data_IF_928562703482
#
_entry.id   IF_928562703482
#
_cell.length_a   1.000
_cell.length_b   1.000
_cell.length_c   1.000
_cell.angle_alpha   90.00
_cell.angle_beta   90.00
_cell.angle_gamma   90.00
#
_symmetry.space_group_name_H-M   'P 1'
#
loop_
_entity.id
_entity.type
_entity.pdbx_description
1 polymer ?
#
# COMPACT_ATOMS: atom_id res chain seq x y z
N UNK A 1 16.40 21.93 9.98
CA UNK A 1 15.82 21.37 8.54
C UNK A 1 14.84 19.97 9.38
N UNK A 2 14.12 19.90 8.53
CA UNK A 2 12.96 19.37 8.20
C UNK A 2 13.29 17.72 8.49
N UNK A 3 12.98 16.85 9.24
CA UNK A 3 13.18 15.42 9.47
C UNK A 3 13.11 14.56 7.91
N UNK A 4 13.10 13.64 7.59
CA UNK A 4 12.87 12.97 5.98
C UNK A 4 12.88 11.33 6.66
N UNK A 5 12.57 10.56 6.40
CA UNK A 5 12.67 9.12 6.23
C UNK A 5 11.94 8.34 5.10
N UNK A 6 13.11 7.85 4.36
CA UNK A 6 13.19 5.97 3.70
C UNK A 6 12.58 5.35 4.77
N UNK A 7 11.99 4.22 4.55
CA UNK A 7 10.93 3.23 5.30
C UNK A 7 10.60 2.27 4.76
N UNK A 8 10.60 0.85 4.77
CA UNK A 8 9.96 -0.49 4.22
C UNK A 8 9.55 -0.63 5.71
N UNK A 9 9.03 -2.24 5.41
CA UNK A 9 8.30 -3.17 6.11
C UNK A 9 8.42 -4.86 6.27
N UNK A 10 9.14 -4.79 6.68
CA UNK A 10 9.23 -6.51 5.76
C UNK A 10 9.05 -7.77 7.01
N UNK A 11 8.26 -8.47 6.80
CA UNK A 11 7.76 -9.30 8.25
C UNK A 11 7.30 -10.84 7.46
N UNK A 12 8.04 -11.67 7.70
CA UNK A 12 7.93 -13.88 7.81
C UNK A 12 9.01 -13.57 6.52
N UNK A 13 10.28 -12.77 6.69
CA UNK A 13 11.66 -13.09 5.63
C UNK A 13 10.94 -13.05 4.46
N UNK A 14 10.10 -12.40 3.89
CA UNK A 14 9.82 -12.24 2.17
C UNK A 14 10.97 -11.34 1.35
N UNK A 15 11.10 -10.46 2.16
CA UNK A 15 12.34 -10.03 1.11
C UNK A 15 13.30 -9.91 2.15
N UNK A 16 14.93 -9.50 1.86
CA UNK A 16 16.31 -9.09 2.28
C UNK A 16 16.15 -7.53 2.09
N UNK A 17 15.72 -6.65 2.87
CA UNK A 17 15.85 -5.19 2.65
C UNK A 17 17.12 -4.58 2.58
N UNK A 18 17.82 -3.63 1.37
CA UNK A 18 18.58 -3.08 1.27
C UNK A 18 18.78 -1.70 2.50
N UNK A 19 19.96 -1.52 3.02
CA UNK A 19 19.83 -0.41 3.29
C UNK A 19 19.86 0.81 2.31
N UNK A 20 19.15 1.94 2.75
CA UNK A 20 19.06 3.10 1.64
C UNK A 20 19.27 4.44 1.92
N UNK A 21 20.47 4.64 0.89
CA UNK A 21 21.25 5.76 0.68
C UNK A 21 20.72 7.01 0.28
N UNK A 22 20.17 8.26 1.04
CA UNK A 22 20.24 9.88 0.79
C UNK A 22 20.61 10.58 1.25
N UNK A 23 20.98 11.68 0.73
CA UNK A 23 21.31 12.72 1.53
C UNK A 23 20.78 13.76 2.30
N UNK A 24 20.19 13.58 3.80
CA UNK A 24 19.48 14.26 4.58
C UNK A 24 18.02 13.41 5.04
N UNK A 25 18.37 12.01 4.30
CA UNK A 25 17.42 11.12 4.46
C UNK A 25 17.67 9.92 5.59
N UNK A 26 16.73 9.48 6.34
CA UNK A 26 17.21 8.70 7.34
C UNK A 26 16.48 7.59 6.78
N UNK A 27 16.80 6.29 7.37
CA UNK A 27 16.57 4.92 6.78
C UNK A 27 16.00 4.03 7.81
N UNK A 28 14.43 3.19 7.58
CA UNK A 28 14.20 2.94 8.95
C UNK A 28 13.78 1.13 7.86
N UNK A 29 13.97 0.39 8.65
CA UNK A 29 13.12 -0.91 8.25
C UNK A 29 12.34 -1.39 9.58
N UNK A 30 11.01 -1.48 9.15
CA UNK A 30 10.24 -2.16 10.17
C UNK A 30 10.03 -4.18 9.86
N UNK A 31 10.46 -4.66 11.09
CA UNK A 31 10.62 -6.16 11.19
C UNK A 31 10.07 -6.85 12.62
N UNK A 32 10.45 -8.05 12.73
CA UNK A 32 9.76 -8.57 13.87
C UNK A 32 11.44 -8.71 14.85
N UNK A 33 12.32 -8.19 14.11
CA UNK A 33 13.61 -8.06 14.98
C UNK A 33 13.22 -6.36 15.54
N UNK A 34 12.74 -5.66 15.41
CA UNK A 34 12.45 -4.24 15.90
C UNK A 34 10.65 -3.85 15.76
N UNK A 35 10.12 -4.60 15.74
CA UNK A 35 8.28 -4.34 15.89
C UNK A 35 7.75 -6.06 16.26
N UNK A 36 6.84 -5.71 17.19
CA UNK A 36 6.39 -7.01 17.76
C UNK A 36 4.68 -7.12 16.49
N UNK A 37 5.10 -8.41 15.97
CA UNK A 37 3.93 -8.80 15.26
C UNK A 37 2.31 -9.05 15.86
N UNK A 38 1.55 -8.19 15.49
CA UNK A 38 -0.12 -8.00 16.07
C UNK A 38 -1.08 -9.20 15.63
N UNK A 39 -0.57 -9.62 14.21
CA UNK A 39 -1.32 -10.40 13.40
C UNK A 39 -0.42 -11.81 13.37
N UNK A 40 -1.47 -12.68 12.77
CA UNK A 40 -0.78 -14.29 12.40
C UNK A 40 -0.73 -14.14 10.60
N UNK A 41 -0.78 -13.15 10.13
CA UNK A 41 -1.05 -12.91 8.54
C UNK A 41 0.60 -11.97 9.04
N UNK A 42 1.57 -12.19 8.41
CA UNK A 42 2.50 -11.29 8.14
C UNK A 42 2.29 -9.99 6.92
N UNK A 43 1.55 -10.54 6.35
CA UNK A 43 1.10 -9.30 5.26
C UNK A 43 0.59 -8.23 6.05
N UNK A 44 -0.36 -8.83 7.08
CA UNK A 44 -1.07 -7.17 7.43
C UNK A 44 -0.12 -6.55 8.19
N UNK A 45 0.90 -7.40 9.00
CA UNK A 45 1.70 -6.90 9.47
C UNK A 45 2.50 -5.62 9.03
N UNK A 46 3.29 -6.19 7.69
CA UNK A 46 3.88 -5.28 7.32
C UNK A 46 3.27 -4.14 6.73
N UNK A 47 1.95 -4.43 6.06
CA UNK A 47 0.96 -3.30 5.77
C UNK A 47 0.82 -2.29 7.24
N UNK A 48 0.32 -2.66 8.36
CA UNK A 48 0.02 -1.95 9.67
C UNK A 48 1.29 -0.93 9.30
N UNK A 49 2.24 -0.94 9.14
CA UNK A 49 3.71 0.07 9.32
C UNK A 49 3.31 0.63 8.16
N UNK A 50 3.45 0.15 6.32
CA UNK A 50 3.54 0.63 5.30
C UNK A 50 2.22 1.72 5.50
N UNK A 51 1.41 1.63 5.75
CA UNK A 51 -0.27 2.55 5.90
C UNK A 51 0.36 3.70 6.86
N UNK A 52 0.30 3.47 8.13
CA UNK A 52 0.08 4.05 9.19
C UNK A 52 1.35 4.54 9.87
N UNK A 53 2.31 5.63 8.90
CA UNK A 53 3.61 6.03 9.48
C UNK A 53 3.27 6.58 10.52
N UNK A 54 2.43 7.77 10.79
CA UNK A 54 2.02 8.75 12.18
C UNK A 54 1.78 8.58 13.28
N UNK A 55 1.90 7.03 13.32
CA UNK A 55 1.80 6.39 14.18
C UNK A 55 3.17 6.01 15.04
N UNK A 56 3.98 5.79 13.97
CA UNK A 56 5.46 5.16 14.20
C UNK A 56 6.72 6.13 13.82
N UNK A 57 6.33 7.43 13.04
CA UNK A 57 7.59 8.12 13.00
C UNK A 57 7.07 9.69 12.75
N UNK A 58 6.34 9.79 13.74
CA UNK A 58 5.79 11.81 13.84
C UNK A 58 7.18 12.93 14.27
N UNK A 59 8.31 11.89 14.70
CA UNK A 59 9.53 12.85 14.47
C UNK A 59 9.63 13.57 12.42
N UNK A 60 9.18 12.67 11.84
CA UNK A 60 9.36 13.45 10.71
C UNK A 60 8.45 13.79 9.74
N UNK A 61 8.65 14.79 8.97
CA UNK A 61 7.62 15.89 8.36
C UNK A 61 7.29 15.17 6.91
N UNK A 62 8.32 14.07 6.46
CA UNK A 62 8.11 13.83 4.82
C UNK A 62 8.41 11.93 5.16
N UNK A 63 7.56 11.16 4.80
CA UNK A 63 7.75 10.19 4.67
C UNK A 63 7.39 9.54 3.21
N UNK A 64 9.06 8.39 2.92
CA UNK A 64 9.08 7.83 1.40
C UNK A 64 8.90 6.33 2.39
N UNK A 65 7.73 5.86 1.82
CA UNK A 65 7.40 4.39 1.65
C UNK A 65 8.11 3.40 0.49
N UNK A 66 8.86 2.13 0.88
CA UNK A 66 9.22 1.44 -1.02
C UNK A 66 9.03 0.35 -0.09
N UNK A 67 8.73 -0.80 -1.16
CA UNK A 67 8.79 -1.79 -1.22
C UNK A 67 10.17 -2.58 -0.82
N UNK A 68 10.15 -3.14 0.03
CA UNK A 68 11.55 -4.71 0.25
C UNK A 68 12.74 -4.81 -1.03
N UNK A 69 12.04 -4.77 -2.00
CA UNK A 69 12.81 -5.14 -3.29
C UNK A 69 13.13 -4.28 -3.87
N UNK A 70 12.98 -2.74 -3.49
CA UNK A 70 13.49 -1.56 -4.64
C UNK A 70 14.42 -0.87 -3.99
N UNK A 71 15.27 -0.20 -4.71
CA UNK A 71 16.51 0.81 -4.30
C UNK A 71 16.58 1.95 -4.94
N UNK A 72 16.42 3.31 -4.22
CA UNK A 72 16.30 4.68 -3.99
C UNK A 72 17.66 4.71 -5.25
N UNK A 73 17.07 5.74 -6.42
CA UNK A 73 18.35 5.86 -7.46
C UNK A 73 17.57 7.58 -7.32
N UNK A 74 18.39 8.59 -7.36
CA UNK A 74 18.06 9.81 -7.50
C UNK A 74 18.23 10.56 -6.19
N UNK A 75 17.21 11.85 -7.01
CA UNK A 75 16.92 13.03 -5.61
C UNK A 75 15.49 12.62 -5.34
N UNK A 76 15.79 12.22 -4.15
CA UNK A 76 14.43 12.58 -3.22
C UNK A 76 13.72 13.54 -3.30
N UNK A 77 14.37 14.52 -2.67
CA UNK A 77 13.87 16.51 -2.30
C UNK A 77 13.33 16.58 -3.69
N UNK A 78 13.75 16.38 -5.28
CA UNK A 78 13.54 17.00 -6.18
C UNK A 78 11.65 15.81 -6.65
N UNK A 79 11.62 15.14 -5.81
CA UNK A 79 10.38 13.81 -6.01
C UNK A 79 9.34 14.55 -5.43
N UNK A 80 9.99 14.83 -4.02
CA UNK A 80 8.74 15.65 -2.59
C UNK A 80 8.30 16.80 -3.50
N UNK A 81 9.65 17.68 -3.45
CA UNK A 81 9.04 19.03 -3.74
C UNK A 81 8.18 18.89 -5.17
N UNK A 82 7.99 17.91 -6.00
CA UNK A 82 7.48 18.02 -7.61
C UNK A 82 6.32 17.59 -6.90
N UNK A 83 5.91 16.50 -6.09
CA UNK A 83 4.59 15.67 -5.72
C UNK A 83 4.24 16.10 -4.73
N UNK A 84 4.63 16.53 -3.48
CA UNK A 84 3.75 17.07 -2.52
C UNK A 84 3.66 18.88 -2.16
N UNK A 85 4.24 19.33 -3.42
CA UNK A 85 4.25 21.19 -3.71
C UNK A 85 2.47 21.29 -3.01
N UNK A 86 1.31 20.46 -3.25
CA UNK A 86 0.12 20.80 -3.05
C UNK A 86 -0.64 19.97 -2.39
N UNK A 87 0.16 19.07 -2.21
CA UNK A 87 -0.62 17.73 -1.45
C UNK A 87 0.21 16.89 -0.33
N UNK A 88 -0.64 16.03 0.57
CA UNK A 88 -0.09 15.67 1.25
C UNK A 88 0.41 13.94 1.29
N UNK A 89 0.06 13.32 0.14
CA UNK A 89 0.13 11.81 -0.12
C UNK A 89 0.19 11.93 -1.67
N UNK A 90 1.21 11.41 -2.20
CA UNK A 90 1.06 11.33 -3.49
C UNK A 90 1.68 9.27 -3.91
N UNK A 91 1.17 8.58 -4.83
CA UNK A 91 1.26 7.69 -5.74
C UNK A 91 1.68 7.41 -6.91
N UNK A 92 2.67 6.30 -7.39
CA UNK A 92 2.43 6.12 -8.92
C UNK A 92 0.97 5.30 -9.01
N UNK A 93 0.51 5.96 -10.45
CA UNK A 93 -0.71 5.40 -11.03
C UNK A 93 -0.27 3.92 -11.53
N UNK A 94 -1.38 2.90 -11.59
CA UNK A 94 -1.21 1.88 -12.01
C UNK A 94 -1.34 1.73 -13.44
N UNK A 95 -2.36 2.67 -14.09
CA UNK A 95 -2.31 3.21 -15.50
C UNK A 95 -1.33 3.57 -16.68
N UNK A 96 0.05 3.41 -15.56
CA UNK A 96 1.26 3.82 -16.48
C UNK A 96 1.82 2.89 -16.31
N UNK A 97 1.52 1.29 -16.11
CA UNK A 97 1.75 0.19 -16.60
C UNK A 97 1.86 -0.23 -18.45
N UNK A 98 2.56 -0.10 -18.81
CA UNK A 98 2.06 -0.38 -20.40
C UNK A 98 1.84 -1.81 -20.81
N UNK A 99 1.96 -2.95 -20.02
CA UNK A 99 1.86 -4.56 -19.89
C UNK A 99 0.52 -4.54 -19.48
N UNK A 100 -0.30 -3.69 -18.71
CA UNK A 100 -1.52 -4.06 -17.98
C UNK A 100 -1.92 -2.78 -17.25
N UNK A 101 -2.21 -1.94 -17.76
CA UNK A 101 -2.91 -0.78 -17.02
C UNK A 101 -4.29 -0.96 -17.14
N UNK A 102 -4.75 -1.08 -15.41
CA UNK A 102 -5.74 -1.05 -15.09
C UNK A 102 -5.66 0.32 -13.68
N UNK A 103 -7.12 0.75 -14.12
CA UNK A 103 -7.58 2.15 -13.91
C UNK A 103 -9.02 2.04 -12.73
N UNK A 104 -8.93 0.57 -12.30
CA UNK A 104 -10.27 0.51 -11.45
C UNK A 104 -9.87 -0.38 -10.50
N UNK A 105 -10.12 0.05 -8.74
CA UNK A 105 -10.03 -1.32 -7.90
C UNK A 105 -10.95 -2.84 -8.29
N UNK A 106 -12.21 -2.42 -9.06
CA UNK A 106 -13.24 -3.57 -9.13
C UNK A 106 -12.56 -4.49 -10.50
N UNK A 107 -12.42 -3.82 -11.38
CA UNK A 107 -11.44 -4.33 -12.10
C UNK A 107 -9.82 -5.08 -11.71
N UNK A 108 -9.57 -4.35 -10.71
CA UNK A 108 -8.15 -5.60 -10.74
C UNK A 108 -8.77 -6.68 -9.16
N UNK A 109 -9.72 -6.43 -8.45
CA UNK A 109 -10.21 -7.58 -7.85
C UNK A 109 -10.83 -8.58 -9.27
N UNK A 110 -11.49 -8.15 -10.05
CA UNK A 110 -11.80 -9.22 -10.96
C UNK A 110 -10.50 -10.42 -10.85
N UNK A 111 -9.79 -9.54 -11.65
CA UNK A 111 -8.11 -9.79 -12.49
C UNK A 111 -7.51 -10.74 -11.53
N UNK A 112 -7.76 -10.47 -9.99
CA UNK A 112 -7.16 -11.28 -9.03
C UNK A 112 -7.50 -12.56 -8.90
N UNK A 113 -9.11 -12.29 -8.77
CA UNK A 113 -10.19 -13.60 -8.43
C UNK A 113 -9.90 -14.40 -10.17
N UNK A 114 -9.56 -14.19 -11.42
CA UNK A 114 -10.07 -14.95 -11.98
C UNK A 114 -8.73 -15.80 -12.07
N UNK A 115 -7.02 -14.82 -11.85
CA UNK A 115 -5.72 -15.48 -12.03
C UNK A 115 -6.04 -16.66 -10.85
N UNK A 116 -6.66 -16.64 -9.78
CA UNK A 116 -6.57 -17.69 -8.78
C UNK A 116 -7.58 -18.62 -9.09
N UNK A 117 -8.91 -18.48 -9.69
CA UNK A 117 -9.80 -19.46 -10.24
C UNK A 117 -8.66 -19.89 -11.80
N UNK A 118 -8.03 -19.50 -12.27
CA UNK A 118 -6.78 -20.18 -13.22
C UNK A 118 -6.29 -21.38 -12.42
N UNK A 119 -5.44 -20.60 -11.26
CA UNK A 119 -4.71 -21.41 -10.93
C UNK A 119 -5.05 -22.25 -10.08
N UNK A 120 -6.07 -22.68 -9.41
CA UNK A 120 -7.37 -23.43 -9.01
C UNK A 120 -6.86 -24.49 -10.06
N UNK A 121 -7.52 -24.24 -11.40
CA UNK A 121 -7.28 -25.14 -12.48
C UNK A 121 -6.08 -26.15 -12.60
N UNK A 122 -5.39 -25.25 -12.28
CA UNK A 122 -3.69 -25.79 -12.72
C UNK A 122 -3.30 -27.17 -11.37
N UNK A 123 -3.28 -26.35 -10.36
CA UNK A 123 -2.84 -26.98 -8.60
C UNK A 123 -4.69 -27.03 -7.79
N UNK A 124 -5.07 -27.91 -7.85
CA UNK A 124 -6.43 -27.82 -7.35
C UNK A 124 -5.91 -27.91 -5.44
N UNK A 125 -5.18 -28.98 -5.20
CA UNK A 125 -4.31 -29.58 -4.01
C UNK A 125 -4.06 -28.13 -3.40
N UNK A 126 -3.77 -27.14 -3.75
CA UNK A 126 -3.24 -26.04 -3.18
C UNK A 126 -4.47 -25.36 -2.56
N UNK A 127 -5.43 -25.84 -2.93
CA UNK A 127 -6.82 -24.84 -2.41
C UNK A 127 -6.60 -23.70 -2.38
N UNK A 128 -7.27 -22.78 -1.62
CA UNK A 128 -6.91 -21.33 -1.16
C UNK A 128 -5.60 -20.50 -1.54
N UNK A 129 -4.72 -21.20 -1.15
CA UNK A 129 -3.11 -20.23 -1.88
C UNK A 129 -2.63 -20.45 -2.95
N UNK A 130 -4.02 -20.71 -4.29
CA UNK A 130 -4.20 -20.41 -5.46
C UNK A 130 -4.40 -18.81 -5.93
N UNK A 131 -4.74 -18.46 -4.47
CA UNK A 131 -5.13 -16.79 -4.81
C UNK A 131 -4.38 -15.90 -3.56
N UNK A 132 -4.15 -14.91 -4.43
CA UNK A 132 -3.22 -13.67 -3.70
C UNK A 132 -3.73 -13.02 -2.05
N UNK A 133 -5.64 -13.23 -2.20
CA UNK A 133 -6.04 -13.40 -0.81
C UNK A 133 -7.52 -14.07 -0.71
N UNK A 134 -8.38 -14.04 0.05
CA UNK A 134 -9.83 -14.82 0.41
C UNK A 134 -10.22 -13.92 -0.56
N UNK A 135 -10.73 -14.88 -2.09
CA UNK A 135 -11.44 -14.04 -3.69
C UNK A 135 -13.53 -14.01 -2.63
N UNK A 136 -13.93 -14.14 -2.08
CA UNK A 136 -14.96 -13.83 -1.15
C UNK A 136 -14.28 -12.16 -0.18
N UNK A 137 -13.63 -12.41 0.57
CA UNK A 137 -13.61 -11.12 0.98
C UNK A 137 -13.01 -9.82 -0.16
N UNK A 138 -12.38 -9.68 -0.58
CA UNK A 138 -12.55 -9.02 -1.96
C UNK A 138 -14.04 -8.82 -2.67
N UNK A 139 -14.80 -9.89 -2.68
CA UNK A 139 -16.05 -9.64 -3.58
C UNK A 139 -16.65 -9.05 -2.86
N UNK A 140 -16.95 -9.47 -1.05
CA UNK A 140 -17.38 -8.58 -0.51
C UNK A 140 -16.90 -7.13 -0.74
N UNK A 141 -16.12 -6.63 -0.23
CA UNK A 141 -15.28 -5.41 -0.18
C UNK A 141 -16.15 -4.90 -1.45
N UNK A 142 -15.77 -5.23 -2.51
CA UNK A 142 -16.08 -4.60 -4.17
C UNK A 142 -17.62 -4.18 -4.12
N UNK A 143 -18.19 -5.39 -3.42
CA UNK A 143 -19.85 -4.86 -3.13
C UNK A 143 -20.30 -4.04 -2.59
N UNK A 144 -19.87 -3.87 -0.96
CA UNK A 144 -19.83 -2.48 -0.25
C UNK A 144 -19.50 -1.60 -1.43
N UNK A 145 -18.43 -1.32 -1.70
CA UNK A 145 -17.81 0.02 -2.21
C UNK A 145 -19.10 -0.11 -3.40
N UNK A 146 -19.17 -0.64 -4.13
CA UNK A 146 -20.66 -0.52 -5.48
C UNK A 146 -21.49 0.23 -4.27
N UNK A 147 -21.91 -0.10 -4.10
CA UNK A 147 -23.42 -0.28 -2.50
C UNK A 147 -23.52 1.56 -2.43
N UNK A 148 -22.06 1.91 -1.60
CA UNK A 148 -21.87 3.15 -1.38
C UNK A 148 -21.26 4.26 -2.23
N UNK A 149 -21.80 4.14 -3.53
CA UNK A 149 -21.48 4.56 -4.90
C UNK A 149 -20.41 5.01 -5.09
N UNK A 150 -18.96 4.17 -4.82
CA UNK A 150 -17.90 4.44 -4.93
C UNK A 150 -17.59 4.26 -6.90
N UNK A 151 -17.53 5.34 -7.70
CA UNK A 151 -17.49 5.47 -9.09
C UNK A 151 -16.45 4.21 -9.59
N UNK A 152 -16.86 3.47 -10.55
CA UNK A 152 -15.71 2.89 -11.59
C UNK A 152 -14.81 3.77 -12.24
N UNK A 153 -13.97 2.81 -12.38
CA UNK A 153 -12.65 3.69 -13.09
C UNK A 153 -12.09 5.14 -12.43
N UNK A 154 -12.24 5.38 -10.97
CA UNK A 154 -11.65 6.43 -10.29
C UNK A 154 -10.23 6.33 -10.19
N UNK A 155 -9.85 5.48 -10.87
CA UNK A 155 -7.57 5.38 -10.06
C UNK A 155 -7.78 4.12 -10.07
N UNK A 156 -6.50 3.79 -9.95
CA UNK A 156 -5.65 2.59 -9.30
C UNK A 156 -4.14 2.73 -9.51
N UNK A 157 -4.12 2.70 -7.67
CA UNK A 157 -2.56 2.89 -6.99
C UNK A 157 -1.68 1.77 -7.47
N UNK A 158 -0.29 1.99 -7.68
CA UNK A 158 0.48 0.91 -7.19
C UNK A 158 1.09 1.33 -5.25
N UNK A 159 0.67 0.54 -4.91
CA UNK A 159 1.72 0.74 -3.37
C UNK A 159 3.09 0.32 -3.27
N UNK A 160 3.79 0.20 -4.41
CA UNK A 160 5.29 0.09 -3.83
C UNK A 160 5.89 1.16 -3.47
N UNK A 161 5.68 2.56 -3.97
CA UNK A 161 6.25 3.78 -3.53
C UNK A 161 5.02 4.50 -3.09
N UNK A 162 5.24 5.10 -1.83
CA UNK A 162 4.06 6.40 -1.51
C UNK A 162 5.05 7.56 -0.58
N UNK A 163 5.10 8.27 -1.26
CA UNK A 163 5.40 9.62 -0.37
C UNK A 163 4.36 10.15 0.48
N UNK A 164 4.43 10.77 1.02
CA UNK A 164 3.38 11.55 2.32
C UNK A 164 4.19 12.73 3.16
N UNK A 165 3.43 13.52 3.22
CA UNK A 165 3.36 14.52 4.81
C UNK A 165 2.56 13.43 5.62
N UNK A 166 2.90 13.00 6.32
CA UNK A 166 2.43 11.61 6.89
C UNK A 166 1.42 12.27 8.29
N UNK A 167 1.89 13.70 8.68
CA UNK A 167 1.59 14.63 10.13
C UNK A 167 0.62 14.60 9.81
N UNK A 168 -0.02 15.37 8.45
CA UNK A 168 -1.03 16.09 7.56
C UNK A 168 -2.56 15.47 8.05
N UNK A 169 -3.85 16.45 8.79
CA UNK A 169 -4.73 15.87 8.90
C UNK A 169 -5.74 14.98 7.85
N UNK A 170 -5.07 15.36 7.14
CA UNK A 170 -5.89 14.71 5.57
C UNK A 170 -5.51 13.77 5.40
N UNK A 171 -4.39 13.31 5.61
CA UNK A 171 -3.06 12.10 5.65
C UNK A 171 -3.74 10.85 6.81
N UNK A 172 -3.85 11.54 7.53
CA UNK A 172 -3.83 10.75 8.72
C UNK A 172 -5.01 10.13 8.70
N UNK A 173 -6.68 10.77 8.63
CA UNK A 173 -7.63 10.23 8.06
C UNK A 173 -8.11 9.80 7.22
N UNK A 174 -6.96 9.86 6.15
CA UNK A 174 -7.33 8.26 4.93
C UNK A 174 -6.17 7.51 5.28
N UNK A 175 -5.31 7.83 5.72
CA UNK A 175 -4.52 6.46 6.58
C UNK A 175 -5.21 5.31 7.14
N UNK A 176 -6.11 6.29 8.21
CA UNK A 176 -6.55 5.44 9.21
C UNK A 176 -7.76 4.72 8.38
N UNK A 177 -8.49 5.05 7.86
CA UNK A 177 -9.89 4.66 6.85
C UNK A 177 -8.82 3.40 5.89
N UNK A 178 -7.38 3.68 5.09
CA UNK A 178 -7.23 2.82 4.88
C UNK A 178 -6.87 1.48 5.28
N UNK A 179 -6.15 2.00 6.73
CA UNK A 179 -5.87 0.61 7.35
C UNK A 179 -7.15 -0.20 8.09
N UNK A 180 -8.38 0.50 8.26
CA UNK A 180 -9.53 -0.13 8.34
C UNK A 180 -9.76 -0.86 7.11
N UNK A 181 -9.95 -0.93 6.11
CA UNK A 181 -10.38 -1.37 4.84
C UNK A 181 -9.50 -2.62 4.88
N UNK A 182 -7.89 -2.67 5.23
CA UNK A 182 -7.05 -3.55 5.15
C UNK A 182 -7.34 -4.50 6.13
N UNK A 183 -7.39 -4.04 7.31
CA UNK A 183 -7.39 -4.58 8.83
C UNK A 183 -8.88 -5.75 8.49
N UNK A 184 -10.35 -5.39 7.87
CA UNK A 184 -11.16 -5.69 8.08
C UNK A 184 -11.88 -6.41 7.38
N UNK A 185 -10.83 -6.49 5.73
CA UNK A 185 -11.48 -6.84 4.25
C UNK A 185 -10.25 -7.27 3.96
N UNK A 186 -10.16 -6.94 2.47
CA UNK A 186 -8.98 -7.71 1.58
C UNK A 186 -7.60 -6.93 1.98
N UNK A 187 -6.57 -7.76 2.66
CA UNK A 187 -5.10 -7.25 2.96
C UNK A 187 -4.38 -6.66 1.44
N UNK A 188 -4.87 -6.61 0.15
CA UNK A 188 -4.59 -6.33 -1.18
C UNK A 188 -4.82 -4.76 -0.75
N UNK A 189 -4.13 -3.87 -0.52
CA UNK A 189 -4.04 -2.41 -0.24
C UNK A 189 -4.53 -1.76 -1.38
N UNK A 190 -4.07 -2.02 -2.56
CA UNK A 190 -4.29 -1.77 -4.05
C UNK A 190 -6.18 -1.54 -4.05
N UNK A 191 -6.66 -2.34 -3.37
CA UNK A 191 -8.08 -2.44 -3.48
C UNK A 191 -9.05 -1.65 -3.33
N UNK A 192 -8.35 -0.63 -1.99
CA UNK A 192 -8.83 -0.54 -1.10
C UNK A 192 -8.88 1.44 -0.40
N UNK A 193 -7.60 1.89 -1.50
CA UNK A 193 -6.39 3.15 -1.17
C UNK A 193 -7.75 4.16 -1.88
N UNK A 194 -7.86 4.23 -3.43
CA UNK A 194 -8.55 4.56 -4.11
C UNK A 194 -10.19 5.17 -3.76
N UNK A 195 -10.81 4.25 -2.95
CA UNK A 195 -12.02 3.97 -2.49
C UNK A 195 -12.03 5.35 -1.35
N UNK A 196 -11.08 4.88 -0.25
CA UNK A 196 -10.47 6.10 1.31
C UNK A 196 -10.13 7.49 0.90
N UNK A 197 -9.32 7.45 -0.37
CA UNK A 197 -9.51 8.74 -1.15
C UNK A 197 -10.81 9.21 -0.96
N UNK A 198 -11.76 8.93 -1.58
CA UNK A 198 -12.77 9.40 -2.31
C UNK A 198 -13.76 9.94 -1.59
N UNK A 199 -13.46 8.55 -0.24
CA UNK A 199 -14.41 9.31 0.57
C UNK A 199 -14.32 10.36 1.61
N UNK A 200 -12.79 10.72 1.81
CA UNK A 200 -12.48 11.74 2.95
C UNK A 200 -11.93 12.75 1.32
N UNK A 201 -12.55 13.27 0.30
CA UNK A 201 -12.45 14.10 -0.06
C UNK A 201 -12.80 15.16 0.42
#
# INVERSE_FOLDING_TARGET
MSKRVIYTSIFGAYDKPTEQSSDGWDWKCFSEENSTPLYEDNNRNAKKFKVLPHRYLQDYEYSIFIDGNMDVRGNLDELVDKYLSDKNVAFFSHNNNKLDARICPFKEAQTIIDLGNKNMKLTPERGILNYKDNPYLIQEQMNKYAMLGFPRNNGLITGMVILRRHNEKDCIETMEDWWKEIKYGSKRDQLSFNYCAWKNR
#
